data_IF_450066349026
#
_entry.id   IF_450066349026
#
_cell.length_a   1.000
_cell.length_b   1.000
_cell.length_c   1.000
_cell.angle_alpha   90.00
_cell.angle_beta   90.00
_cell.angle_gamma   90.00
#
_symmetry.space_group_name_H-M   'P 1'
#
loop_
_entity.id
_entity.type
_entity.pdbx_description
1 polymer ?
#
# COMPACT_ATOMS: atom_id res chain seq x y z
N UNK A 1 17.14 22.83 -14.65
CA UNK A 1 17.35 22.47 -16.45
C UNK A 1 16.55 23.38 -17.34
N UNK A 2 15.03 23.68 -17.08
CA UNK A 2 14.66 24.34 -17.52
C UNK A 2 14.70 25.72 -18.37
N UNK A 3 15.76 26.51 -17.10
CA UNK A 3 15.82 28.05 -17.36
C UNK A 3 17.13 27.77 -18.55
N UNK A 4 18.04 26.91 -18.41
CA UNK A 4 19.06 26.50 -19.33
C UNK A 4 18.84 26.51 -20.55
N UNK A 5 17.64 25.28 -20.86
CA UNK A 5 16.84 25.11 -22.28
C UNK A 5 15.94 26.22 -23.04
N UNK A 6 15.75 27.04 -22.17
CA UNK A 6 14.88 28.60 -22.76
C UNK A 6 15.56 29.47 -23.22
N UNK A 7 17.19 29.48 -22.56
CA UNK A 7 18.48 30.76 -23.18
C UNK A 7 18.83 29.84 -24.15
N UNK A 8 18.89 28.13 -24.44
CA UNK A 8 19.68 27.73 -25.74
C UNK A 8 18.37 28.13 -27.11
N UNK A 9 17.09 27.83 -26.92
CA UNK A 9 15.88 27.70 -27.39
C UNK A 9 16.18 29.90 -28.05
N UNK A 10 15.92 30.83 -26.96
CA UNK A 10 16.29 32.15 -27.23
C UNK A 10 17.66 31.97 -28.40
N UNK A 11 18.95 31.73 -28.25
CA UNK A 11 20.02 31.88 -28.89
C UNK A 11 19.59 30.85 -30.54
N UNK A 12 18.90 30.40 -30.58
CA UNK A 12 18.86 29.11 -31.99
C UNK A 12 17.68 30.12 -32.81
N UNK A 13 17.06 30.82 -31.93
CA UNK A 13 15.50 31.58 -32.53
C UNK A 13 16.60 32.64 -32.55
N UNK A 14 17.89 33.62 -32.02
CA UNK A 14 18.50 34.86 -32.58
C UNK A 14 19.29 34.17 -33.75
N UNK A 15 19.81 33.37 -34.39
CA UNK A 15 20.09 32.82 -35.23
C UNK A 15 19.98 32.43 -36.43
N UNK A 16 18.49 32.07 -36.29
CA UNK A 16 18.00 31.84 -37.61
C UNK A 16 17.01 33.07 -37.97
N UNK A 17 16.90 34.04 -36.94
CA UNK A 17 16.41 35.37 -37.10
C UNK A 17 17.49 36.17 -38.42
N UNK A 18 18.88 36.07 -37.94
CA UNK A 18 19.24 36.68 -38.57
C UNK A 18 20.14 36.07 -39.83
N UNK A 19 20.31 34.73 -39.93
CA UNK A 19 20.26 33.77 -41.26
C UNK A 19 19.36 34.45 -42.27
N UNK A 20 17.74 34.40 -41.47
CA UNK A 20 16.58 35.15 -42.21
C UNK A 20 16.74 36.92 -42.58
N UNK A 21 17.27 37.59 -41.75
CA UNK A 21 17.64 38.94 -42.54
C UNK A 21 19.37 39.12 -43.58
N UNK A 22 19.55 38.11 -43.23
CA UNK A 22 20.80 38.13 -44.12
C UNK A 22 19.97 37.18 -45.81
N UNK A 23 19.80 36.56 -45.50
CA UNK A 23 19.01 36.09 -47.07
C UNK A 23 17.73 36.82 -47.35
N UNK A 24 16.75 37.61 -46.41
CA UNK A 24 16.25 38.53 -47.17
C UNK A 24 16.44 39.98 -47.96
N UNK A 25 17.68 39.93 -46.99
CA UNK A 25 18.37 41.55 -47.76
C UNK A 25 19.07 41.19 -49.22
N UNK A 26 19.41 39.61 -48.79
CA UNK A 26 20.50 39.13 -50.48
C UNK A 26 19.33 39.21 -51.63
N UNK A 27 18.36 38.52 -51.45
CA UNK A 27 16.80 38.14 -52.09
C UNK A 27 16.42 39.73 -52.75
N UNK A 28 16.48 40.56 -51.97
CA UNK A 28 15.52 42.12 -52.00
C UNK A 28 16.85 42.98 -52.76
N UNK A 29 17.71 42.46 -52.53
CA UNK A 29 19.07 43.60 -53.58
C UNK A 29 18.67 42.56 -55.07
N UNK A 30 18.85 41.14 -55.05
CA UNK A 30 18.87 40.71 -55.89
C UNK A 30 17.48 40.94 -56.94
N UNK A 31 16.87 40.74 -56.45
CA UNK A 31 15.10 41.45 -57.27
C UNK A 31 15.40 42.91 -57.86
N UNK A 32 15.69 43.66 -56.82
CA UNK A 32 15.60 45.13 -57.15
C UNK A 32 16.61 45.35 -58.45
N UNK A 33 17.93 44.98 -58.11
CA UNK A 33 19.32 45.37 -59.50
C UNK A 33 19.22 44.09 -60.32
N UNK A 34 18.18 43.11 -60.58
CA UNK A 34 18.74 42.05 -61.17
C UNK A 34 19.88 41.19 -60.81
N UNK A 35 20.26 41.78 -60.15
CA UNK A 35 21.98 41.06 -59.78
C UNK A 35 21.91 40.07 -58.70
N UNK A 36 22.06 38.85 -58.95
CA UNK A 36 22.08 37.90 -57.90
C UNK A 36 23.78 37.31 -57.42
N UNK A 37 24.61 38.09 -57.64
CA UNK A 37 25.85 37.88 -56.82
C UNK A 37 26.07 38.27 -55.10
N UNK A 38 25.12 38.85 -54.76
CA UNK A 38 24.81 38.99 -53.10
C UNK A 38 24.29 37.48 -52.39
N UNK A 39 23.00 37.38 -53.00
CA UNK A 39 22.50 36.16 -52.95
C UNK A 39 23.57 35.01 -53.03
N UNK A 40 24.33 34.65 -54.38
CA UNK A 40 24.89 33.64 -54.33
C UNK A 40 26.82 33.68 -53.90
N UNK A 41 26.94 34.51 -53.35
CA UNK A 41 27.66 34.97 -52.22
C UNK A 41 27.55 34.17 -50.89
N UNK A 42 26.71 34.47 -50.35
CA UNK A 42 25.47 33.98 -49.12
C UNK A 42 25.01 32.38 -48.86
N UNK A 43 24.73 32.09 -50.56
CA UNK A 43 24.65 30.51 -50.29
C UNK A 43 24.92 29.67 -50.50
N UNK A 44 25.91 29.94 -52.05
CA UNK A 44 27.15 29.25 -52.22
C UNK A 44 28.50 29.49 -51.98
N UNK A 45 29.34 31.04 -51.63
CA UNK A 45 30.15 31.22 -50.91
C UNK A 45 30.12 30.74 -49.74
N UNK A 46 28.99 30.81 -48.68
CA UNK A 46 29.50 30.72 -47.16
C UNK A 46 29.66 32.23 -46.61
N UNK A 47 29.52 33.00 -47.24
CA UNK A 47 29.90 34.28 -46.54
C UNK A 47 28.76 34.94 -46.01
N UNK A 48 28.59 33.98 -44.45
CA UNK A 48 26.86 34.39 -43.84
C UNK A 48 26.66 35.79 -43.61
N UNK A 49 27.84 36.63 -43.38
CA UNK A 49 27.87 38.13 -42.75
C UNK A 49 27.66 39.34 -43.65
N UNK A 50 28.26 38.73 -45.01
CA UNK A 50 28.60 39.60 -46.31
C UNK A 50 27.39 40.81 -46.74
N UNK A 51 26.11 40.17 -46.69
CA UNK A 51 24.72 41.22 -47.00
C UNK A 51 25.08 42.24 -46.35
N UNK A 52 24.93 41.72 -45.22
CA UNK A 52 24.97 42.46 -43.37
C UNK A 52 26.39 43.85 -43.73
N UNK A 53 27.61 43.45 -44.01
CA UNK A 53 28.57 44.11 -44.33
C UNK A 53 28.58 45.07 -45.64
N UNK A 54 27.49 44.61 -46.64
CA UNK A 54 27.56 45.37 -47.40
C UNK A 54 26.14 46.26 -47.48
N UNK A 55 25.35 46.43 -46.27
CA UNK A 55 24.40 46.96 -46.00
C UNK A 55 25.10 48.29 -45.00
N UNK A 56 25.87 47.83 -44.35
CA UNK A 56 26.80 49.00 -43.28
C UNK A 56 27.66 49.85 -44.32
N UNK A 57 28.12 49.32 -45.43
CA UNK A 57 28.89 50.01 -46.09
C UNK A 57 28.25 51.21 -47.00
N UNK A 58 27.07 50.75 -47.63
CA UNK A 58 25.76 51.69 -48.72
C UNK A 58 24.75 51.90 -47.73
N UNK A 59 25.44 51.96 -46.50
CA UNK A 59 23.71 52.64 -45.41
C UNK A 59 23.53 54.19 -46.14
N UNK A 60 24.13 55.01 -46.27
CA UNK A 60 23.82 56.24 -46.77
C UNK A 60 22.77 56.04 -47.75
N UNK A 61 22.57 55.07 -48.85
CA UNK A 61 21.72 55.15 -49.44
C UNK A 61 20.42 55.31 -48.81
N UNK A 62 19.48 55.84 -49.44
CA UNK A 62 17.86 55.35 -48.58
C UNK A 62 17.66 54.04 -49.53
N UNK A 63 18.02 53.85 -50.42
CA UNK A 63 17.08 52.36 -51.11
C UNK A 63 17.55 51.20 -50.24
N UNK A 64 19.02 51.28 -49.88
CA UNK A 64 19.87 50.54 -49.34
C UNK A 64 19.08 50.45 -47.75
N UNK A 65 19.03 51.30 -46.74
CA UNK A 65 17.83 51.29 -46.16
C UNK A 65 16.34 50.80 -45.93
N UNK A 66 15.61 51.19 -47.33
CA UNK A 66 14.11 50.80 -47.48
C UNK A 66 14.15 48.98 -47.48
N UNK A 67 15.22 48.68 -48.32
CA UNK A 67 15.92 47.26 -48.44
C UNK A 67 15.86 46.40 -46.83
N UNK A 68 16.63 47.12 -46.39
CA UNK A 68 17.37 46.36 -45.00
C UNK A 68 16.28 46.39 -44.03
N UNK A 69 15.06 47.65 -44.12
CA UNK A 69 13.87 47.51 -43.14
C UNK A 69 12.99 46.43 -43.68
N UNK A 70 12.61 46.10 -44.81
CA UNK A 70 11.86 45.29 -45.32
C UNK A 70 12.50 43.40 -44.51
N UNK A 71 13.92 43.34 -44.84
CA UNK A 71 14.56 42.21 -44.32
C UNK A 71 14.42 42.43 -42.99
N UNK A 72 14.02 43.42 -41.84
CA UNK A 72 13.64 43.43 -40.65
C UNK A 72 12.42 42.44 -40.83
N UNK A 73 11.60 42.64 -41.18
CA UNK A 73 10.69 41.85 -40.80
C UNK A 73 10.49 40.37 -41.63
N UNK A 74 10.97 39.71 -42.23
CA UNK A 74 12.15 38.77 -42.40
C UNK A 74 12.44 37.76 -41.48
N UNK A 75 13.52 38.55 -41.05
CA UNK A 75 14.44 38.24 -39.56
C UNK A 75 13.41 38.10 -38.21
N UNK A 76 12.12 39.23 -38.23
CA UNK A 76 11.44 39.08 -36.61
C UNK A 76 10.39 38.26 -37.19
N UNK A 77 9.69 37.89 -38.45
CA UNK A 77 8.84 36.57 -38.73
C UNK A 77 9.75 35.34 -38.15
N UNK A 78 10.79 34.83 -39.02
CA UNK A 78 11.71 33.85 -38.12
C UNK A 78 11.90 33.34 -37.31
N UNK A 79 12.38 34.69 -35.95
CA UNK A 79 12.12 34.95 -34.63
C UNK A 79 11.31 34.24 -34.32
N UNK A 80 9.87 35.03 -34.50
CA UNK A 80 8.38 34.36 -33.82
C UNK A 80 8.15 33.22 -33.96
N UNK A 81 8.21 32.39 -35.32
CA UNK A 81 8.38 31.43 -35.52
C UNK A 81 9.13 30.62 -34.95
N UNK A 82 10.28 30.36 -34.91
CA UNK A 82 11.14 29.82 -34.62
C UNK A 82 10.61 29.44 -32.67
N UNK A 83 11.01 30.50 -32.27
CA UNK A 83 10.54 30.65 -30.92
C UNK A 83 9.23 29.79 -30.75
N UNK A 84 8.08 29.73 -31.16
CA UNK A 84 6.92 29.44 -31.25
C UNK A 84 7.22 27.88 -31.31
N UNK A 85 7.89 27.71 -32.39
CA UNK A 85 7.76 26.14 -32.61
C UNK A 85 9.31 25.44 -31.72
N UNK A 86 9.74 26.17 -32.02
CA UNK A 86 10.73 25.38 -30.22
C UNK A 86 10.05 24.98 -29.03
N UNK A 87 9.11 26.41 -28.31
CA UNK A 87 8.95 26.28 -27.07
C UNK A 87 7.19 25.11 -27.32
N UNK A 88 6.47 24.95 -28.48
CA UNK A 88 5.58 23.81 -28.45
C UNK A 88 6.15 22.29 -28.66
N UNK A 89 7.44 22.43 -29.29
CA UNK A 89 7.98 20.94 -29.25
C UNK A 89 8.77 20.90 -27.73
N UNK A 90 8.83 21.72 -27.27
CA UNK A 90 9.15 21.37 -25.86
C UNK A 90 7.95 21.02 -24.55
N UNK A 91 6.94 21.76 -24.91
CA UNK A 91 5.78 21.17 -24.14
C UNK A 91 5.19 20.17 -24.85
N UNK A 92 5.16 19.74 -25.64
CA UNK A 92 5.26 18.06 -26.42
C UNK A 92 6.00 17.16 -25.86
N UNK A 93 7.43 17.28 -25.62
CA UNK A 93 8.26 16.44 -25.24
C UNK A 93 8.79 16.82 -23.27
N UNK A 94 7.65 17.62 -22.69
CA UNK A 94 7.34 17.20 -21.31
C UNK A 94 6.66 16.31 -20.85
N UNK A 95 6.27 14.66 -21.29
CA UNK A 95 5.49 14.10 -20.79
C UNK A 95 4.06 14.13 -20.73
N UNK A 96 3.04 13.20 -21.12
CA UNK A 96 1.76 13.47 -20.97
C UNK A 96 1.56 14.15 -18.95
N UNK A 97 0.87 15.45 -19.44
CA UNK A 97 0.75 16.29 -18.10
C UNK A 97 -0.07 15.12 -16.87
N UNK A 98 0.31 14.60 -15.90
CA UNK A 98 -0.13 13.25 -14.62
C UNK A 98 -1.46 14.09 -14.73
N UNK A 99 -2.49 13.13 -14.73
CA UNK A 99 -3.51 13.31 -14.07
C UNK A 99 -4.29 13.82 -12.95
N UNK A 100 -4.35 14.84 -12.21
CA UNK A 100 -4.69 15.60 -11.40
C UNK A 100 -5.19 14.95 -9.89
N UNK A 101 -5.98 13.42 -9.75
CA UNK A 101 -6.32 12.68 -9.50
C UNK A 101 -5.75 11.41 -9.86
N UNK A 102 -4.37 10.92 -9.95
CA UNK A 102 -4.01 9.56 -10.74
C UNK A 102 -2.81 9.17 -9.74
N UNK A 103 -2.93 7.92 -9.33
CA UNK A 103 -1.62 7.28 -8.21
C UNK A 103 0.07 7.49 -9.36
N UNK A 104 0.52 7.64 -8.05
CA UNK A 104 2.02 7.32 -9.01
C UNK A 104 3.06 7.04 -8.00
N UNK A 105 4.07 6.54 -7.98
CA UNK A 105 5.29 6.19 -7.23
C UNK A 105 5.71 7.52 -6.44
N UNK A 106 5.69 6.99 -4.87
CA UNK A 106 6.00 7.83 -4.08
C UNK A 106 7.61 8.70 -4.33
N UNK A 107 7.99 9.40 -3.36
CA UNK A 107 9.08 10.17 -3.65
C UNK A 107 8.93 10.14 -2.02
N UNK A 108 10.26 10.00 -2.13
CA UNK A 108 11.11 10.68 -0.60
C UNK A 108 10.22 11.74 0.32
N UNK A 109 9.62 12.95 -0.27
CA UNK A 109 9.02 14.01 0.42
C UNK A 109 7.39 13.07 0.18
N UNK A 110 6.65 12.61 -0.17
CA UNK A 110 5.78 11.76 -0.01
C UNK A 110 5.72 10.97 1.06
N UNK A 111 6.88 10.17 1.36
CA UNK A 111 7.42 9.28 2.94
C UNK A 111 7.14 10.16 3.59
N UNK A 112 8.00 11.14 3.55
CA UNK A 112 8.22 11.95 4.79
C UNK A 112 7.28 12.63 5.25
N UNK A 113 6.10 13.35 4.62
CA UNK A 113 5.18 14.01 4.56
C UNK A 113 3.50 12.69 5.20
N UNK A 114 3.80 11.57 5.20
CA UNK A 114 3.34 10.98 5.13
C UNK A 114 3.66 9.88 6.80
N UNK A 115 5.33 10.62 7.25
CA UNK A 115 5.16 10.34 8.51
C UNK A 115 6.18 8.81 8.39
N UNK A 116 6.52 8.23 7.45
CA UNK A 116 6.82 7.06 7.22
C UNK A 116 8.34 6.93 7.37
N UNK A 117 9.07 7.85 7.28
CA UNK A 117 10.43 8.03 7.46
C UNK A 117 10.67 8.56 9.13
N UNK A 118 9.67 8.23 10.01
CA UNK A 118 10.09 8.69 11.12
C UNK A 118 9.99 7.64 12.43
N UNK A 119 9.43 6.22 12.06
CA UNK A 119 8.90 5.02 12.70
C UNK A 119 10.13 4.14 13.34
N UNK A 120 9.99 3.94 14.59
CA UNK A 120 11.33 3.25 15.39
C UNK A 120 11.09 2.19 15.60
N UNK A 121 12.06 1.09 15.27
CA UNK A 121 12.26 -0.23 14.83
C UNK A 121 11.76 -0.71 16.46
N UNK A 122 11.09 -1.87 16.36
CA UNK A 122 10.14 -2.74 17.09
C UNK A 122 8.65 -2.11 17.95
N UNK A 123 8.47 -0.33 17.44
CA UNK A 123 7.60 0.28 17.59
C UNK A 123 6.63 0.22 16.34
N UNK A 124 7.13 0.14 14.77
CA UNK A 124 6.78 0.59 14.20
C UNK A 124 7.03 -0.52 12.74
N UNK A 125 5.61 -1.36 11.89
CA UNK A 125 6.16 -2.10 11.45
C UNK A 125 6.81 -1.61 9.85
N UNK A 126 8.04 -2.32 9.88
CA UNK A 126 9.30 -2.42 8.57
C UNK A 126 8.39 -2.49 7.78
N UNK A 127 8.42 -1.74 6.72
CA UNK A 127 7.74 -1.91 4.99
C UNK A 127 8.66 -2.00 3.78
N UNK A 128 10.11 -1.62 4.22
CA UNK A 128 10.71 -1.87 3.44
C UNK A 128 12.10 -0.77 3.85
N UNK A 129 12.59 -0.09 2.06
CA UNK A 129 14.06 0.47 2.40
C UNK A 129 13.59 1.43 1.31
N UNK A 130 13.84 2.90 1.19
CA UNK A 130 14.18 3.53 -0.01
C UNK A 130 14.75 4.72 0.25
N UNK A 131 15.92 4.87 -0.98
CA UNK A 131 17.48 5.43 -1.11
C UNK A 131 17.82 5.49 0.27
N UNK A 132 18.31 4.45 1.13
CA UNK A 132 19.13 3.40 1.80
C UNK A 132 18.35 4.11 3.62
N UNK A 133 16.79 4.49 3.27
CA UNK A 133 16.19 4.94 4.40
C UNK A 133 14.63 3.51 4.89
N UNK A 134 15.17 3.74 5.87
CA UNK A 134 13.95 2.96 6.34
C UNK A 134 12.21 3.63 6.21
N UNK A 135 11.78 2.43 5.94
CA UNK A 135 10.22 2.96 5.53
C UNK A 135 9.30 2.51 6.23
N UNK A 136 8.97 3.05 7.23
CA UNK A 136 8.36 2.00 8.73
C UNK A 136 6.98 2.85 9.17
N UNK A 137 5.43 2.18 9.29
CA UNK A 137 4.55 2.42 9.64
C UNK A 137 4.36 2.32 11.11
N UNK A 138 3.62 3.96 11.40
CA UNK A 138 3.39 3.51 12.92
C UNK A 138 2.18 4.07 13.26
N UNK A 139 1.32 3.69 12.53
CA UNK A 139 0.00 4.05 12.59
C UNK A 139 -1.18 2.93 13.16
N UNK A 140 -2.55 2.99 13.16
CA UNK A 140 -3.42 1.43 13.69
C UNK A 140 -3.89 1.08 12.06
N UNK A 141 -3.41 1.35 11.38
CA UNK A 141 -4.22 0.69 10.20
C UNK A 141 -3.54 -0.94 9.79
N UNK A 142 -4.59 -1.48 9.26
CA UNK A 142 -3.87 -3.08 9.24
C UNK A 142 -3.07 -2.60 7.61
N UNK A 143 -2.33 -4.01 7.54
CA UNK A 143 -1.20 -4.28 6.46
C UNK A 143 -1.53 -5.67 5.76
N UNK A 144 -1.56 -5.35 4.38
CA UNK A 144 -2.22 -6.29 3.59
C UNK A 144 -0.66 -6.84 2.90
N UNK A 145 -0.09 -7.50 2.21
CA UNK A 145 1.03 -7.72 1.88
C UNK A 145 0.68 -9.12 0.65
N UNK A 146 0.83 -8.81 -0.59
CA UNK A 146 0.35 -9.71 -1.36
C UNK A 146 1.55 -9.93 -2.22
N UNK A 147 1.59 -11.34 -2.86
CA UNK A 147 2.70 -12.24 -3.45
C UNK A 147 2.34 -13.39 -4.06
N UNK A 148 2.99 -13.78 -4.73
CA UNK A 148 3.05 -14.95 -4.73
C UNK A 148 3.87 -16.40 -3.75
N UNK A 149 3.75 -17.55 -4.17
CA UNK A 149 4.45 -18.45 -3.18
C UNK A 149 6.00 -18.29 -3.72
N UNK A 150 6.72 -18.30 -2.56
CA UNK A 150 8.46 -17.94 -2.99
C UNK A 150 9.01 -16.31 -3.39
N UNK A 151 7.77 -15.62 -3.01
CA UNK A 151 8.45 -14.11 -3.33
C UNK A 151 9.08 -13.49 -2.14
N UNK A 152 9.39 -13.98 -1.33
CA UNK A 152 10.37 -13.84 0.01
C UNK A 152 9.45 -12.98 1.07
N UNK A 153 7.94 -13.55 1.02
CA UNK A 153 6.47 -12.46 1.85
C UNK A 153 7.74 -12.92 3.30
N UNK A 154 7.69 -13.90 3.91
CA UNK A 154 8.11 -14.64 5.11
C UNK A 154 9.68 -13.63 5.47
N UNK A 155 11.04 -14.21 4.63
CA UNK A 155 12.18 -13.51 4.70
C UNK A 155 12.13 -11.74 4.56
N UNK A 156 11.41 -11.10 4.24
CA UNK A 156 11.30 -9.76 3.50
C UNK A 156 10.47 -9.15 4.65
N UNK A 157 9.09 -9.20 4.88
CA UNK A 157 8.45 -8.86 5.97
C UNK A 157 7.87 -9.49 7.11
N UNK A 158 7.58 -10.95 7.35
CA UNK A 158 7.02 -11.15 8.58
C UNK A 158 8.09 -11.35 9.81
N UNK A 159 9.26 -11.98 9.24
CA UNK A 159 10.46 -12.51 10.05
C UNK A 159 11.37 -11.10 10.59
N UNK A 160 11.49 -10.33 10.00
CA UNK A 160 12.03 -9.26 10.36
C UNK A 160 11.13 -8.31 10.69
N UNK A 161 9.85 -8.04 11.09
CA UNK A 161 8.83 -7.87 11.57
C UNK A 161 8.86 -8.26 12.71
N UNK A 162 8.62 -9.60 12.85
CA UNK A 162 8.57 -10.41 14.29
C UNK A 162 9.57 -10.80 14.95
N UNK A 163 11.18 -10.63 14.26
CA UNK A 163 12.02 -10.47 15.02
C UNK A 163 12.36 -8.97 15.76
N UNK A 164 11.65 -7.88 15.45
CA UNK A 164 11.74 -6.66 15.72
C UNK A 164 11.31 -6.11 16.64
N UNK A 165 9.64 -6.70 16.82
CA UNK A 165 8.77 -5.83 17.55
C UNK A 165 8.22 -6.32 19.10
N UNK A 166 8.44 -5.20 19.85
CA UNK A 166 8.38 -5.39 21.21
C UNK A 166 7.50 -5.65 21.65
N UNK A 167 5.81 -5.40 21.35
CA UNK A 167 4.61 -5.88 21.35
C UNK A 167 4.27 -7.22 21.46
N UNK A 168 3.24 -7.39 22.16
CA UNK A 168 2.83 -8.64 21.88
C UNK A 168 2.62 -9.25 20.64
N UNK A 169 2.78 -10.80 19.94
CA UNK A 169 2.76 -11.21 18.69
C UNK A 169 1.57 -12.40 18.59
N UNK A 170 0.63 -12.23 17.74
CA UNK A 170 0.16 -13.66 17.56
C UNK A 170 0.19 -14.30 16.65
N UNK A 171 1.10 -15.26 15.61
CA UNK A 171 1.32 -15.50 14.58
C UNK A 171 0.45 -16.78 14.00
N UNK A 172 -0.13 -16.99 13.03
CA UNK A 172 -0.32 -18.15 12.55
C UNK A 172 0.93 -18.72 11.66
N UNK A 173 1.62 -20.04 12.13
CA UNK A 173 2.83 -20.44 11.80
C UNK A 173 2.55 -21.67 10.80
N UNK A 174 1.70 -21.59 9.78
CA UNK A 174 1.46 -22.69 8.91
C UNK A 174 2.70 -24.12 9.17
N UNK A 175 3.94 -23.51 8.90
CA UNK A 175 5.17 -24.19 8.36
C UNK A 175 6.19 -24.08 9.68
N UNK A 176 6.07 -23.63 10.96
CA UNK A 176 6.74 -23.12 12.01
C UNK A 176 7.87 -22.70 11.47
N UNK A 177 7.99 -21.96 11.12
CA UNK A 177 9.39 -20.68 10.01
C UNK A 177 9.32 -20.09 11.42
N UNK A 178 8.69 -19.09 12.01
CA UNK A 178 8.65 -18.18 13.07
C UNK A 178 9.12 -18.83 14.09
N UNK A 179 8.24 -19.75 14.28
CA UNK A 179 8.64 -20.69 15.87
C UNK A 179 10.56 -21.17 15.61
N UNK A 180 10.88 -22.05 14.93
CA UNK A 180 12.22 -21.96 14.60
C UNK A 180 12.91 -21.09 14.71
N UNK A 181 12.76 -19.94 14.02
CA UNK A 181 13.95 -19.17 13.84
C UNK A 181 13.98 -17.41 14.62
N UNK A 182 12.90 -17.61 15.22
CA UNK A 182 12.41 -16.15 15.62
C UNK A 182 12.04 -16.38 17.56
N UNK A 183 11.23 -17.57 17.38
CA UNK A 183 10.92 -18.33 19.15
C UNK A 183 11.78 -18.01 20.06
N UNK A 184 13.28 -18.26 19.89
CA UNK A 184 14.56 -18.40 20.86
C UNK A 184 15.04 -16.57 21.19
N UNK A 185 14.75 -15.89 20.10
CA UNK A 185 15.06 -14.77 19.89
C UNK A 185 14.36 -13.88 20.45
N UNK A 186 13.04 -13.68 20.47
CA UNK A 186 11.82 -13.78 21.44
C UNK A 186 12.13 -13.86 23.07
N UNK A 187 12.32 -15.16 23.13
CA UNK A 187 12.18 -15.26 24.47
C UNK A 187 13.63 -14.60 25.24
N UNK A 188 14.76 -14.42 24.57
CA UNK A 188 15.36 -13.58 24.65
C UNK A 188 15.69 -12.03 25.04
N UNK A 189 14.54 -11.52 24.25
CA UNK A 189 14.68 -10.51 24.85
C UNK A 189 13.46 -10.46 26.32
N UNK A 190 13.38 -11.60 27.16
CA UNK A 190 12.58 -11.42 28.16
C UNK A 190 10.84 -12.02 28.02
N UNK A 191 10.13 -12.44 26.71
CA UNK A 191 9.26 -12.49 26.71
C UNK A 191 8.74 -13.63 26.96
N UNK A 192 7.51 -14.34 26.81
CA UNK A 192 6.79 -15.24 27.02
C UNK A 192 6.25 -15.83 25.38
N UNK A 193 6.91 -17.27 25.49
CA UNK A 193 7.03 -17.35 24.18
C UNK A 193 6.40 -19.19 23.98
N UNK A 194 5.07 -19.00 23.34
CA UNK A 194 4.27 -20.19 23.16
C UNK A 194 4.16 -20.60 22.19
N UNK A 195 3.92 -22.14 21.98
CA UNK A 195 3.55 -22.71 20.04
C UNK A 195 2.32 -23.47 20.86
N UNK A 196 1.06 -23.13 20.66
CA UNK A 196 -0.29 -24.08 20.58
C UNK A 196 -0.28 -24.43 19.42
N UNK A 197 0.15 -25.76 18.92
CA UNK A 197 0.14 -26.84 17.77
C UNK A 197 -0.44 -28.25 18.13
N UNK A 198 -1.88 -28.19 18.07
CA UNK A 198 -2.67 -29.57 18.43
C UNK A 198 -2.39 -30.57 17.51
N UNK A 199 -1.93 -31.77 18.16
CA UNK A 199 -1.39 -33.36 17.06
C UNK A 199 -0.07 -32.92 17.60
N UNK A 200 0.90 -31.99 18.13
CA UNK A 200 2.15 -32.17 17.94
C UNK A 200 2.63 -32.06 19.42
N UNK A 201 3.69 -32.71 19.74
CA UNK A 201 4.37 -33.26 21.30
C UNK A 201 4.98 -32.16 21.75
N UNK A 202 5.23 -31.44 20.65
CA UNK A 202 6.10 -29.86 21.48
C UNK A 202 5.01 -28.91 21.71
N UNK A 203 3.56 -29.38 21.37
CA UNK A 203 2.54 -28.13 21.80
C UNK A 203 2.61 -27.62 23.28
N UNK A 204 2.84 -26.03 23.44
CA UNK A 204 2.30 -25.78 25.10
C UNK A 204 0.51 -26.33 24.68
N UNK A 205 -0.13 -26.43 25.67
CA UNK A 205 -0.98 -26.42 26.53
C UNK A 205 -2.35 -25.23 26.64
N UNK A 206 -3.25 -25.29 26.07
CA UNK A 206 -4.18 -23.95 25.84
C UNK A 206 -5.24 -24.46 26.52
N UNK A 207 -5.99 -23.87 27.41
CA UNK A 207 -7.67 -24.09 27.91
C UNK A 207 -8.37 -22.83 27.63
N UNK A 208 -9.01 -22.65 26.83
CA UNK A 208 -9.93 -21.17 26.24
C UNK A 208 -10.55 -20.53 27.78
N UNK A 209 -10.74 -21.61 28.09
CA UNK A 209 -11.84 -21.92 29.37
C UNK A 209 -11.38 -21.07 30.30
N UNK A 210 -10.21 -21.16 30.69
CA UNK A 210 -9.38 -20.44 31.75
C UNK A 210 -9.36 -18.98 31.95
N UNK A 211 -9.90 -18.55 30.64
CA UNK A 211 -10.32 -16.89 30.75
C UNK A 211 -11.97 -16.47 30.82
N UNK A 212 -12.59 -17.57 30.55
CA UNK A 212 -13.96 -17.23 30.99
C UNK A 212 -14.19 -16.65 32.42
N UNK A 213 -14.80 -15.25 32.34
CA UNK A 213 -15.38 -14.28 33.49
C UNK A 213 -15.75 -14.83 34.42
N UNK A 214 -16.05 -14.92 35.54
CA UNK A 214 -17.20 -15.09 36.30
C UNK A 214 -18.73 -14.35 35.67
N UNK A 215 -19.54 -14.41 36.44
CA UNK A 215 -21.24 -14.27 36.18
C UNK A 215 -20.99 -12.73 36.82
N UNK A 216 -22.04 -12.14 35.65
CA UNK A 216 -22.64 -12.38 34.47
C UNK A 216 -22.18 -12.40 33.35
N UNK A 217 -20.90 -11.99 33.13
CA UNK A 217 -19.92 -11.96 32.06
C UNK A 217 -19.75 -13.41 30.91
N UNK A 218 -19.89 -14.38 31.91
CA UNK A 218 -19.66 -15.74 31.28
C UNK A 218 -20.21 -15.97 30.41
N UNK A 219 -22.13 -15.78 30.68
CA UNK A 219 -22.67 -15.12 29.40
C UNK A 219 -22.26 -16.06 28.28
N UNK A 220 -21.34 -14.50 27.61
CA UNK A 220 -21.38 -14.32 26.95
C UNK A 220 -19.65 -14.66 26.15
N UNK A 221 -19.02 -14.98 27.34
CA UNK A 221 -17.53 -15.42 26.91
C UNK A 221 -17.76 -16.80 27.06
N UNK A 222 -18.73 -17.70 27.12
CA UNK A 222 -19.20 -19.07 26.96
C UNK A 222 -19.92 -19.43 25.32
N UNK A 223 -20.36 -18.20 25.45
CA UNK A 223 -21.64 -17.91 23.94
C UNK A 223 -20.40 -17.83 22.90
N UNK A 224 -19.54 -16.77 22.91
CA UNK A 224 -18.49 -16.58 21.87
C UNK A 224 -17.53 -17.64 21.86
N UNK A 225 -17.13 -18.36 22.64
CA UNK A 225 -16.63 -19.76 22.37
C UNK A 225 -17.53 -20.62 21.87
N UNK A 226 -18.40 -20.37 21.84
CA UNK A 226 -18.97 -21.57 21.21
C UNK A 226 -19.28 -21.39 19.61
N UNK A 227 -19.41 -19.83 19.28
CA UNK A 227 -19.71 -19.17 18.20
C UNK A 227 -18.01 -19.42 17.08
N UNK A 228 -17.30 -19.24 17.94
CA UNK A 228 -16.29 -19.72 17.44
C UNK A 228 -15.82 -21.26 17.02
N UNK A 229 -15.93 -21.87 17.76
CA UNK A 229 -16.32 -23.20 17.37
C UNK A 229 -17.36 -23.77 16.09
N UNK A 230 -17.73 -23.47 16.19
CA UNK A 230 -19.44 -24.11 15.46
C UNK A 230 -19.40 -23.14 14.66
N UNK A 231 -18.94 -22.87 13.13
CA UNK A 231 -19.55 -21.62 12.39
C UNK A 231 -21.06 -22.02 11.70
N UNK A 232 -21.22 -20.38 11.05
CA UNK A 232 -22.58 -21.14 10.31
C UNK A 232 -22.63 -21.44 8.76
N UNK A 233 -22.96 -22.32 8.30
CA UNK A 233 -22.74 -22.71 6.68
C UNK A 233 -23.17 -21.51 6.11
N UNK A 234 -21.74 -21.46 4.75
CA UNK A 234 -22.41 -20.24 4.22
C UNK A 234 -23.95 -20.75 2.94
N UNK A 235 -24.04 -21.15 3.10
CA UNK A 235 -25.45 -22.06 2.36
C UNK A 235 -26.11 -22.35 2.80
N UNK A 236 -27.68 -22.65 3.23
CA UNK A 236 -28.41 -23.33 3.78
C UNK A 236 -29.39 -22.58 5.14
N UNK A 237 -29.94 -23.62 5.78
CA UNK A 237 -30.46 -23.34 6.97
C UNK A 237 -29.66 -22.69 8.00
N UNK A 238 -28.75 -21.84 8.66
CA UNK A 238 -28.73 -21.96 10.03
C UNK A 238 -29.18 -22.38 11.20
N UNK A 239 -30.28 -22.83 11.47
CA UNK A 239 -31.11 -23.45 12.63
C UNK A 239 -30.63 -24.08 13.20
N UNK A 240 -29.72 -25.37 12.90
CA UNK A 240 -29.22 -26.54 13.53
C UNK A 240 -27.71 -26.09 14.49
N UNK A 241 -27.14 -24.62 13.51
CA UNK A 241 -26.03 -24.27 14.01
C UNK A 241 -26.19 -23.17 15.05
N UNK A 242 -26.84 -22.70 15.28
CA UNK A 242 -27.61 -21.86 16.17
C UNK A 242 -28.22 -22.61 17.62
N UNK A 243 -28.63 -23.55 17.20
CA UNK A 243 -29.03 -24.59 18.26
C UNK A 243 -28.04 -25.17 19.06
N UNK A 244 -27.00 -25.55 18.02
CA UNK A 244 -25.86 -26.30 18.27
C UNK A 244 -25.22 -25.17 19.32
N UNK A 245 -24.52 -24.25 18.85
CA UNK A 245 -24.30 -22.97 19.71
C UNK A 245 -24.47 -22.79 21.05
N UNK A 246 -26.38 -22.46 21.12
CA UNK A 246 -26.69 -22.57 22.24
C UNK A 246 -26.71 -23.68 23.54
N UNK A 247 -26.71 -25.07 22.94
CA UNK A 247 -26.65 -26.20 23.50
C UNK A 247 -25.36 -25.93 24.27
N UNK A 248 -23.92 -25.80 23.23
CA UNK A 248 -23.02 -26.18 23.94
C UNK A 248 -22.18 -24.87 24.22
N UNK A 249 -22.82 -23.80 24.44
CA UNK A 249 -22.67 -22.77 25.37
C UNK A 249 -22.99 -23.31 26.99
N UNK A 250 -24.90 -23.64 26.95
CA UNK A 250 -24.70 -24.25 28.22
C UNK A 250 -23.97 -25.35 28.67
N UNK A 251 -23.87 -25.99 27.76
CA UNK A 251 -23.26 -27.46 28.60
C UNK A 251 -21.40 -26.66 29.30
N UNK A 252 -20.97 -26.06 28.09
CA UNK A 252 -19.15 -25.25 28.59
C UNK A 252 -20.14 -24.34 30.06
N UNK A 253 -21.01 -23.57 30.11
CA UNK A 253 -21.54 -22.58 31.48
C UNK A 253 -21.23 -24.08 32.66
N UNK A 254 -22.35 -24.74 32.35
CA UNK A 254 -22.55 -26.49 33.56
C UNK A 254 -21.01 -26.70 33.92
N UNK A 255 -19.90 -27.33 32.73
CA UNK A 255 -18.57 -27.51 33.06
C UNK A 255 -18.05 -26.61 33.99
N UNK A 256 -17.95 -25.41 34.03
CA UNK A 256 -17.14 -24.32 35.17
C UNK A 256 -17.83 -23.56 36.08
N UNK A 257 -19.52 -24.40 36.29
CA UNK A 257 -20.04 -23.90 37.56
C UNK A 257 -20.24 -25.40 38.35
N UNK A 258 -19.59 -26.41 37.76
CA UNK A 258 -19.56 -27.85 38.20
C UNK A 258 -18.87 -27.89 39.89
N UNK A 259 -20.04 -28.14 40.85
CA UNK A 259 -19.92 -27.73 41.93
C UNK A 259 -17.94 -29.01 42.53
N UNK A 260 -17.73 -30.53 41.94
CA UNK A 260 -17.05 -31.07 41.44
C UNK A 260 -16.70 -30.70 40.19
N UNK A 261 -15.11 -30.66 40.04
CA UNK A 261 -14.36 -30.69 38.56
C UNK A 261 -14.36 -32.10 38.14
N UNK A 262 -15.01 -31.83 37.12
CA UNK A 262 -15.33 -33.15 35.71
C UNK A 262 -13.50 -33.86 36.58
N UNK A 263 -13.48 -35.14 36.07
CA UNK A 263 -12.12 -35.56 35.91
C UNK A 263 -10.87 -35.39 35.26
N UNK A 264 -11.61 -34.85 33.72
CA UNK A 264 -11.02 -33.90 32.66
C UNK A 264 -10.67 -32.60 33.34
N UNK A 265 -11.06 -32.21 34.36
CA UNK A 265 -11.13 -30.75 34.71
C UNK A 265 -12.00 -29.74 33.69
N UNK A 266 -12.29 -28.47 34.45
CA UNK A 266 -12.72 -27.74 33.49
C UNK A 266 -12.59 -26.96 32.27
N UNK A 267 -12.92 -28.44 31.39
CA UNK A 267 -12.53 -27.92 29.66
C UNK A 267 -13.11 -28.61 28.87
N UNK A 268 -12.67 -28.12 27.61
CA UNK A 268 -14.29 -28.07 26.74
C UNK A 268 -14.58 -29.83 26.50
N UNK A 269 -13.70 -30.61 26.66
CA UNK A 269 -13.25 -32.24 26.48
C UNK A 269 -14.46 -32.78 27.63
N UNK A 270 -14.29 -31.88 28.72
CA UNK A 270 -15.32 -32.22 30.21
C UNK A 270 -16.69 -32.17 28.93
N UNK A 271 -16.83 -30.96 28.89
CA UNK A 271 -18.19 -30.63 28.03
C UNK A 271 -18.73 -31.40 26.81
N UNK A 272 -17.69 -31.79 26.20
CA UNK A 272 -17.92 -33.30 24.89
C UNK A 272 -18.27 -34.42 25.19
N UNK A 273 -17.59 -34.67 26.28
CA UNK A 273 -18.27 -35.93 26.97
C UNK A 273 -19.33 -36.55 27.68
N UNK A 274 -19.88 -35.14 27.51
CA UNK A 274 -21.64 -35.58 27.99
C UNK A 274 -22.15 -36.22 26.96
N UNK A 275 -21.61 -35.81 25.59
CA UNK A 275 -22.44 -36.56 24.65
C UNK A 275 -22.35 -37.95 24.44
N UNK A 276 -21.09 -38.35 24.99
CA UNK A 276 -20.56 -39.81 25.22
C UNK A 276 -21.05 -41.04 25.96
N UNK A 277 -21.47 -40.36 26.87
CA UNK A 277 -22.06 -41.01 28.83
C UNK A 277 -22.88 -42.39 28.52
N UNK A 278 -22.85 -42.85 27.02
CA UNK A 278 -23.89 -44.03 27.00
C UNK A 278 -25.43 -43.68 27.51
N UNK A 279 -25.80 -42.64 27.61
CA UNK A 279 -27.38 -41.83 28.10
C UNK A 279 -27.53 -40.55 26.81
N UNK A 280 -28.84 -40.95 26.43
CA UNK A 280 -29.10 -39.44 25.62
C UNK A 280 -28.92 -38.57 26.18
N UNK A 281 -28.10 -37.30 25.89
CA UNK A 281 -28.01 -35.96 26.36
C UNK A 281 -28.77 -35.24 27.04
N UNK A 282 -30.27 -35.34 26.26
CA UNK A 282 -31.29 -35.15 26.87
C UNK A 282 -32.07 -35.60 28.35
N UNK A 283 -31.91 -37.08 28.81
CA UNK A 283 -31.88 -37.58 29.64
C UNK A 283 -30.86 -37.35 30.97
N UNK A 284 -29.81 -37.01 30.54
CA UNK A 284 -28.46 -36.14 31.17
C UNK A 284 -28.80 -35.02 31.99
N UNK A 285 -29.17 -34.03 31.03
CA UNK A 285 -29.23 -32.71 31.51
C UNK A 285 -30.85 -32.82 31.94
N UNK A 286 -31.45 -33.58 31.65
CA UNK A 286 -33.09 -33.28 32.40
C UNK A 286 -32.87 -34.01 33.51
N UNK A 287 -31.57 -34.82 34.36
CA UNK A 287 -31.43 -35.40 35.32
C UNK A 287 -30.39 -34.29 36.24
N UNK A 288 -29.88 -33.63 35.38
CA UNK A 288 -29.01 -32.20 35.94
C UNK A 288 -29.66 -31.77 36.68
N UNK A 289 -30.90 -30.84 35.94
CA UNK A 289 -32.04 -30.14 36.05
C UNK A 289 -32.67 -30.67 37.23
N UNK A 290 -32.69 -31.90 37.66
CA UNK A 290 -34.04 -32.55 38.88
C UNK A 290 -32.94 -32.60 39.79
N UNK A 291 -32.35 -32.70 39.95
CA UNK A 291 -31.03 -33.21 41.27
C UNK A 291 -30.27 -31.83 41.60
N UNK A 292 -29.82 -30.99 40.77
CA UNK A 292 -28.63 -29.73 41.20
C UNK A 292 -29.43 -28.41 41.49
N UNK A 293 -29.71 -28.03 42.36
CA UNK A 293 -31.08 -27.06 42.57
C UNK A 293 -29.81 -25.83 42.65
N UNK A 294 -28.39 -25.59 41.98
CA UNK A 294 -27.44 -24.75 42.66
C UNK A 294 -27.56 -23.90 41.24
N UNK A 295 -27.64 -24.23 40.34
CA UNK A 295 -27.15 -23.93 38.69
C UNK A 295 -27.73 -22.52 38.45
N UNK A 296 -26.89 -21.76 38.16
CA UNK A 296 -27.08 -20.70 37.06
C UNK A 296 -28.15 -21.09 36.43
N UNK A 297 -29.30 -19.75 36.62
CA UNK A 297 -30.22 -19.56 35.82
C UNK A 297 -29.87 -19.66 34.10
N UNK A 298 -28.86 -19.03 33.44
CA UNK A 298 -28.51 -19.43 32.28
C UNK A 298 -28.30 -20.63 32.06
N UNK A 299 -27.45 -21.71 32.86
CA UNK A 299 -27.20 -23.21 32.55
C UNK A 299 -29.03 -23.98 32.49
N UNK A 300 -30.40 -23.36 33.60
CA UNK A 300 -31.11 -24.15 33.52
C UNK A 300 -31.79 -23.24 32.46
N UNK A 301 -31.73 -22.35 31.65
CA UNK A 301 -32.60 -21.89 30.83
C UNK A 301 -31.90 -22.79 29.28
N UNK A 302 -30.55 -22.88 29.20
CA UNK A 302 -30.31 -23.20 27.89
C UNK A 302 -30.96 -24.67 27.99
N UNK A 303 -30.76 -25.68 29.51
CA UNK A 303 -30.95 -27.09 29.22
C UNK A 303 -32.90 -27.19 28.94
N UNK A 304 -33.24 -26.41 29.86
CA UNK A 304 -34.52 -26.44 29.01
C UNK A 304 -35.41 -26.42 27.51
N UNK A 305 -34.14 -24.99 27.46
CA UNK A 305 -34.46 -25.24 25.98
C UNK A 305 -34.33 -26.31 24.74
N UNK A 306 -33.60 -27.10 25.14
CA UNK A 306 -33.15 -27.93 24.45
C UNK A 306 -33.40 -29.47 25.10
N UNK A 307 -34.00 -29.15 26.06
CA UNK A 307 -34.99 -31.07 26.42
C UNK A 307 -36.65 -30.47 25.91
N UNK A 308 -37.21 -29.54 25.64
CA UNK A 308 -38.50 -29.32 25.30
C UNK A 308 -38.61 -29.61 24.07
N UNK A 309 -37.93 -30.03 23.11
CA UNK A 309 -37.67 -29.98 21.67
C UNK A 309 -37.76 -31.33 21.01
#
# INVERSE_FOLDING_TARGET
MRALAYVIIGLIALACAFFAWEASFAALVGLQTKSWELWRRFFHGLEIVFPAQVAYQQWASPVVQQLATKALLGGLIALALVTLGLAQAMESLGGARQPSGGARLATERDLRKAGLLKGRPGYSVFLGRFNGKDVRYSGASHIYVNGPTRSGKGVGFVLPNAVEWRGALIGLDIKREMWDEIGAARAALGQDVFMFSPGSAHSHCWNPLDLVSPWPERATDVANIAHSLIPLPQSGDPYWAETARGLFAGLLAYVLDAREPPIEGRTIKAALKMFSQGRPLVAEMANILANEHGLNAFVRDKFRQHISR
#
